data_IF_457127568974
#
_entry.id   IF_457127568974
#
_cell.length_a   1.000
_cell.length_b   1.000
_cell.length_c   1.000
_cell.angle_alpha   90.00
_cell.angle_beta   90.00
_cell.angle_gamma   90.00
#
_symmetry.space_group_name_H-M   'P 1'
#
loop_
_entity.id
_entity.type
_entity.pdbx_description
1 polymer ?
#
# COMPACT_ATOMS: atom_id res chain seq x y z
N UNK A 1 23.39 12.64 -12.46
CA UNK A 1 22.22 12.71 -13.26
C UNK A 1 21.67 12.92 -11.85
N UNK A 2 20.28 13.83 -12.09
CA UNK A 2 19.39 14.11 -10.88
C UNK A 2 18.74 13.14 -11.48
N UNK A 3 18.34 12.05 -10.42
CA UNK A 3 17.19 10.83 -10.78
C UNK A 3 15.71 12.06 -9.37
N UNK A 4 15.22 13.04 -10.61
CA UNK A 4 14.37 13.77 -10.24
C UNK A 4 13.14 12.43 -9.99
N UNK A 5 13.06 11.66 -9.16
CA UNK A 5 12.14 10.91 -8.84
C UNK A 5 10.86 11.89 -7.82
N UNK A 6 11.04 13.17 -8.84
CA UNK A 6 9.53 14.31 -7.92
C UNK A 6 8.28 13.44 -8.40
N UNK A 7 7.80 12.86 -7.54
CA UNK A 7 6.29 12.86 -7.51
C UNK A 7 5.39 14.32 -7.46
N UNK A 8 4.40 14.47 -7.91
CA UNK A 8 3.65 15.84 -7.37
C UNK A 8 3.56 15.70 -5.55
N UNK A 9 4.09 16.49 -4.80
CA UNK A 9 3.48 16.78 -3.45
C UNK A 9 2.01 16.84 -2.86
N UNK A 10 1.43 15.89 -2.83
CA UNK A 10 0.14 15.77 -2.20
C UNK A 10 0.00 17.07 -1.35
N UNK A 11 -0.38 18.63 -1.77
CA UNK A 11 -0.57 19.78 -1.18
C UNK A 11 -2.01 19.06 -0.39
N UNK A 12 -2.62 19.96 0.65
CA UNK A 12 -3.52 20.20 1.03
C UNK A 12 -4.50 20.13 0.22
N UNK A 13 -4.83 20.89 -0.70
CA UNK A 13 -5.54 21.00 -2.10
C UNK A 13 -6.24 19.12 -2.52
N UNK A 14 -4.67 18.94 -2.30
CA UNK A 14 -4.99 17.03 -2.91
C UNK A 14 -5.75 16.11 -2.09
N UNK A 15 -5.13 16.64 -0.48
CA UNK A 15 -6.09 16.23 0.50
C UNK A 15 -7.62 16.56 0.37
N UNK A 16 -8.19 17.68 0.07
CA UNK A 16 -9.38 18.23 0.03
C UNK A 16 -10.32 17.28 -1.38
N UNK A 17 -9.45 16.83 -2.34
CA UNK A 17 -10.03 16.07 -3.52
C UNK A 17 -10.08 14.95 -2.92
N UNK A 18 -9.45 14.33 -2.03
CA UNK A 18 -9.56 13.10 -1.74
C UNK A 18 -11.36 12.79 -0.68
N UNK A 19 -11.44 14.14 -0.50
CA UNK A 19 -12.92 13.92 0.00
C UNK A 19 -14.07 13.53 -0.66
N UNK A 20 -15.06 12.51 -0.38
CA UNK A 20 -15.79 12.43 -1.45
C UNK A 20 -17.17 13.25 -1.62
N UNK A 21 -16.97 14.51 -2.48
CA UNK A 21 -17.84 14.94 -3.34
C UNK A 21 -19.11 14.05 -3.44
N UNK A 22 -19.99 14.59 -3.06
CA UNK A 22 -21.68 13.64 -2.89
C UNK A 22 -22.11 13.06 -4.19
N UNK A 23 -21.57 11.63 -4.03
CA UNK A 23 -21.94 10.69 -5.58
C UNK A 23 -23.52 10.47 -5.40
N UNK A 24 -23.67 10.77 -6.57
CA UNK A 24 -25.06 9.98 -6.42
C UNK A 24 -25.55 8.46 -6.52
N UNK A 25 -25.86 8.24 -5.79
CA UNK A 25 -25.97 6.61 -5.65
C UNK A 25 -26.18 5.92 -6.84
N UNK A 26 -25.42 5.73 -7.66
CA UNK A 26 -26.01 4.40 -8.53
C UNK A 26 -25.44 2.83 -8.13
N UNK A 27 -26.23 2.31 -7.41
CA UNK A 27 -26.31 0.52 -7.12
C UNK A 27 -25.19 -0.14 -7.92
N UNK A 28 -23.97 0.26 -7.56
CA UNK A 28 -23.09 -1.10 -7.58
C UNK A 28 -22.06 -0.87 -6.29
N UNK A 29 -22.58 -1.77 -5.37
CA UNK A 29 -21.41 -1.48 -3.91
C UNK A 29 -20.19 -2.18 -5.05
N UNK A 30 -19.00 -1.47 -5.00
CA UNK A 30 -18.31 -2.05 -5.50
C UNK A 30 -17.57 -3.19 -4.81
N UNK A 31 -17.49 -4.02 -5.23
CA UNK A 31 -17.00 -5.82 -4.84
C UNK A 31 -16.02 -5.18 -3.98
N UNK A 32 -16.30 -5.75 -2.60
CA UNK A 32 -15.30 -5.61 -1.36
C UNK A 32 -14.24 -5.86 -1.75
N UNK A 33 -13.13 -4.96 -1.65
CA UNK A 33 -11.68 -5.64 -2.04
C UNK A 33 -11.15 -6.17 -0.87
N UNK A 34 -10.94 -7.56 -0.61
CA UNK A 34 -10.60 -7.84 0.36
C UNK A 34 -8.79 -8.25 -0.23
N UNK A 35 -8.47 -7.90 1.16
CA UNK A 35 -7.11 -7.94 1.25
C UNK A 35 -6.33 -9.31 1.36
N UNK A 36 -5.33 -9.44 0.15
CA UNK A 36 -4.84 -10.58 0.12
C UNK A 36 -2.86 -10.74 0.07
N UNK A 37 -2.30 -9.52 0.03
CA UNK A 37 -1.21 -9.46 -0.67
C UNK A 37 -0.86 -8.56 0.19
N UNK A 38 0.44 -9.12 1.05
CA UNK A 38 1.33 -9.04 2.24
C UNK A 38 2.59 -9.53 2.38
N UNK A 39 3.25 -8.80 0.91
CA UNK A 39 4.63 -9.06 1.29
C UNK A 39 5.61 -7.96 2.09
N UNK A 40 6.79 -8.72 2.17
CA UNK A 40 7.58 -7.75 3.25
C UNK A 40 8.75 -6.35 2.03
N UNK A 41 8.23 -7.43 1.17
CA UNK A 41 8.82 -6.29 -0.25
C UNK A 41 8.28 -6.89 -1.42
N UNK A 42 7.98 -5.79 -2.32
CA UNK A 42 7.41 -6.10 -3.33
C UNK A 42 7.70 -5.39 -4.97
N UNK A 43 9.01 -4.47 -4.94
CA UNK A 43 9.03 -3.80 -5.93
C UNK A 43 10.40 -4.08 -6.47
N UNK A 44 10.62 -5.06 -7.16
CA UNK A 44 12.13 -5.25 -7.42
C UNK A 44 12.61 -5.63 -9.36
N UNK A 45 12.53 -4.32 -9.75
CA UNK A 45 12.55 -3.99 -11.14
C UNK A 45 13.67 -3.19 -12.03
N UNK A 46 13.82 -3.12 -13.01
CA UNK A 46 14.79 -2.16 -13.67
C UNK A 46 14.12 -1.83 -14.86
N UNK A 47 14.96 -0.43 -14.75
CA UNK A 47 14.21 0.61 -16.14
C UNK A 47 15.40 1.12 -16.73
N UNK A 48 15.03 1.07 -18.12
CA UNK A 48 16.32 1.95 -18.58
C UNK A 48 15.43 3.32 -18.97
N UNK A 49 16.10 4.16 -18.47
CA UNK A 49 16.01 5.87 -18.99
C UNK A 49 16.27 6.08 -20.72
N UNK A 50 15.40 6.73 -21.08
CA UNK A 50 15.30 7.58 -22.28
C UNK A 50 16.69 8.65 -22.19
N UNK A 51 16.77 9.10 -23.23
CA UNK A 51 17.70 10.29 -23.26
C UNK A 51 17.90 11.50 -22.23
N UNK A 52 16.63 11.89 -22.16
CA UNK A 52 16.10 12.82 -21.26
C UNK A 52 15.96 12.47 -19.93
N UNK A 53 16.57 11.12 -19.51
CA UNK A 53 16.89 11.02 -17.59
C UNK A 53 15.48 10.81 -17.20
N UNK A 54 14.06 10.55 -17.36
CA UNK A 54 13.63 10.81 -16.65
C UNK A 54 12.30 9.46 -16.97
N UNK A 55 11.80 9.07 -16.34
CA UNK A 55 10.40 7.88 -15.97
C UNK A 55 9.74 8.32 -15.18
N UNK A 56 8.46 7.94 -15.62
CA UNK A 56 7.32 8.67 -14.29
C UNK A 56 6.33 7.28 -14.70
N UNK A 57 6.02 6.27 -13.93
CA UNK A 57 5.21 5.35 -13.83
C UNK A 57 3.74 5.28 -12.58
N UNK A 58 3.12 4.43 -13.05
CA UNK A 58 2.27 4.27 -11.89
C UNK A 58 1.95 2.58 -11.24
N UNK A 59 2.36 2.44 -9.86
CA UNK A 59 2.60 1.03 -9.16
C UNK A 59 1.60 1.21 -8.33
N UNK A 60 1.35 0.16 -7.81
CA UNK A 60 0.01 -0.69 -7.49
C UNK A 60 0.52 -1.16 -5.92
N UNK A 61 0.76 -0.24 -4.70
CA UNK A 61 1.48 -0.67 -3.66
C UNK A 61 0.35 -1.83 -3.19
N UNK A 62 1.14 -2.60 -2.21
CA UNK A 62 0.75 -3.98 -1.35
C UNK A 62 -0.19 -3.39 -0.64
N UNK A 63 -0.97 -4.75 -0.17
CA UNK A 63 -2.24 -4.46 0.81
C UNK A 63 -1.81 -4.42 2.12
N UNK A 64 -0.50 -4.17 2.14
CA UNK A 64 0.04 -4.23 3.81
C UNK A 64 0.38 -2.84 3.94
N UNK A 65 -0.89 -2.31 5.03
CA UNK A 65 -1.47 -1.02 5.90
C UNK A 65 0.45 -0.95 6.60
N UNK A 66 0.89 -0.01 5.51
CA UNK A 66 2.79 0.29 6.40
C UNK A 66 3.08 1.55 5.40
N UNK A 67 4.18 1.74 6.09
CA UNK A 67 5.30 2.81 5.43
C UNK A 67 6.39 2.19 4.63
N UNK A 68 6.45 2.12 3.16
CA UNK A 68 6.87 1.66 2.07
C UNK A 68 8.19 2.48 1.93
N UNK A 69 9.76 2.11 1.96
CA UNK A 69 10.65 2.95 1.41
C UNK A 69 11.31 2.03 0.24
N UNK A 70 11.39 2.71 -0.84
CA UNK A 70 11.57 2.53 -1.97
C UNK A 70 12.93 3.12 -1.95
N UNK A 71 13.78 2.33 -2.71
CA UNK A 71 15.21 2.62 -3.04
C UNK A 71 15.44 2.36 -4.82
N UNK A 72 16.45 3.54 -5.39
CA UNK A 72 16.92 3.23 -6.49
C UNK A 72 18.20 2.98 -6.57
N UNK A 73 18.70 2.81 -7.57
CA UNK A 73 19.89 2.72 -8.05
C UNK A 73 20.46 2.63 -9.51
N UNK A 74 21.25 3.61 -10.00
CA UNK A 74 21.21 4.24 -11.48
C UNK A 74 22.55 3.70 -12.18
N UNK A 75 22.92 2.98 -13.10
CA UNK A 75 24.05 2.88 -13.79
C UNK A 75 23.98 3.45 -15.42
N UNK A 76 24.70 4.05 -15.37
CA UNK A 76 25.83 5.02 -16.67
C UNK A 76 26.96 4.72 -17.04
N UNK A 77 26.99 4.38 -18.44
CA UNK A 77 28.46 4.59 -18.96
C UNK A 77 29.47 5.72 -18.93
N UNK A 78 29.30 6.98 -18.87
CA UNK A 78 29.44 8.09 -18.75
C UNK A 78 29.75 8.51 -17.75
N UNK A 79 28.66 8.34 -16.37
CA UNK A 79 28.79 8.40 -15.22
C UNK A 79 28.97 7.56 -14.17
N UNK A 80 28.72 6.33 -14.19
CA UNK A 80 29.41 5.67 -13.57
C UNK A 80 27.96 5.11 -12.40
N UNK A 81 28.03 5.17 -11.72
CA UNK A 81 26.89 3.99 -10.84
C UNK A 81 26.66 5.79 -9.52
N UNK A 82 24.81 5.43 -9.38
CA UNK A 82 24.48 6.42 -8.86
C UNK A 82 23.36 5.64 -7.46
N UNK A 83 23.43 6.16 -6.28
CA UNK A 83 22.08 5.94 -5.55
C UNK A 83 21.48 7.04 -5.35
N UNK A 84 20.48 7.13 -5.42
CA UNK A 84 18.95 7.70 -5.37
C UNK A 84 18.49 7.86 -3.63
N UNK A 85 17.86 8.95 -3.18
CA UNK A 85 17.49 9.23 -1.85
C UNK A 85 16.29 8.23 -1.96
N UNK A 86 15.75 7.92 -0.90
CA UNK A 86 14.94 6.81 -0.47
C UNK A 86 13.40 7.92 -0.43
N UNK A 87 12.46 7.05 -1.21
CA UNK A 87 10.74 7.37 -1.43
C UNK A 87 10.16 6.94 -0.29
N UNK A 88 9.15 7.48 0.22
CA UNK A 88 8.54 6.89 1.55
C UNK A 88 6.89 7.03 0.84
N UNK A 89 6.30 5.94 0.88
CA UNK A 89 4.72 5.51 0.78
C UNK A 89 4.11 5.16 2.23
N UNK A 90 3.09 5.98 1.86
CA UNK A 90 1.98 5.53 3.46
C UNK A 90 0.95 4.57 2.71
N UNK A 91 0.52 3.47 2.98
CA UNK A 91 -0.49 2.58 2.86
C UNK A 91 -1.40 2.79 4.30
N UNK A 92 -2.14 3.86 3.69
CA UNK A 92 -3.18 3.78 4.96
C UNK A 92 -4.75 3.33 4.41
N UNK A 93 -5.48 2.98 5.34
CA UNK A 93 -7.09 2.93 5.40
C UNK A 93 -7.35 2.76 7.11
N UNK A 94 -8.76 4.17 6.46
CA UNK A 94 -9.10 4.36 7.91
C UNK A 94 -10.16 3.74 8.78
N UNK A 95 -10.27 2.50 8.50
CA UNK A 95 -11.08 0.93 8.85
C UNK A 95 -10.44 -0.29 8.16
N UNK A 96 -10.13 -0.61 9.37
CA UNK A 96 -9.34 -2.40 9.13
C UNK A 96 -8.86 -2.98 10.15
N UNK A 97 -9.22 -4.61 9.97
CA UNK A 97 -8.86 -5.99 10.84
C UNK A 97 -6.95 -5.62 10.59
N UNK A 98 -6.91 -6.10 11.76
CA UNK A 98 -5.55 -6.81 11.97
C UNK A 98 -5.85 -7.94 12.62
N UNK A 99 -5.10 -8.91 12.09
CA UNK A 99 -4.83 -10.65 12.19
C UNK A 99 -3.77 -10.77 12.60
N UNK A 100 -3.55 -11.19 14.01
CA UNK A 100 -2.31 -11.78 14.86
C UNK A 100 -2.11 -13.28 15.05
N UNK A 101 -1.64 -14.07 14.32
CA UNK A 101 -1.26 -14.82 14.03
C UNK A 101 0.04 -15.55 14.69
N UNK A 102 0.13 -16.75 15.14
CA UNK A 102 1.57 -17.28 15.40
C UNK A 102 2.38 -17.69 14.57
N UNK A 103 3.84 -17.49 14.58
CA UNK A 103 4.65 -17.78 13.60
C UNK A 103 4.17 -19.30 12.45
N UNK A 104 5.01 -19.98 13.90
CA UNK A 104 3.94 -21.72 13.07
C UNK A 104 3.18 -21.92 13.80
N UNK A 105 2.55 -23.04 13.66
CA UNK A 105 0.71 -23.56 13.92
C UNK A 105 1.46 -24.94 14.18
N UNK A 106 1.24 -25.93 15.09
CA UNK A 106 1.54 -27.68 14.94
C UNK A 106 0.15 -28.19 14.53
N UNK A 107 0.23 -29.06 13.59
CA UNK A 107 -1.39 -29.86 13.43
C UNK A 107 -1.81 -30.36 14.88
N UNK A 108 -3.25 -30.71 14.71
CA UNK A 108 -3.81 -31.20 16.39
C UNK A 108 -3.43 -30.53 17.84
N UNK A 109 -2.62 -29.03 17.25
CA UNK A 109 -2.37 -27.84 18.73
C UNK A 109 -3.99 -26.84 18.39
N UNK A 110 -4.28 -26.31 20.26
CA UNK A 110 -4.83 -25.02 20.30
C UNK A 110 -4.27 -24.08 19.74
N UNK A 111 -4.66 -23.25 18.77
CA UNK A 111 -3.92 -22.18 18.41
C UNK A 111 -5.21 -20.32 18.33
N UNK A 112 -4.68 -19.83 19.35
CA UNK A 112 -5.37 -18.37 19.14
C UNK A 112 -5.02 -17.86 18.10
N UNK A 113 -5.52 -17.30 17.75
CA UNK A 113 -6.05 -16.13 16.26
C UNK A 113 -6.56 -14.99 16.87
N UNK A 114 -5.92 -14.08 17.47
CA UNK A 114 -6.30 -12.60 17.59
C UNK A 114 -6.63 -12.00 16.50
N UNK A 115 -8.17 -11.21 16.71
CA UNK A 115 -8.36 -10.43 15.66
C UNK A 115 -8.82 -9.07 16.41
N UNK A 116 -8.16 -7.66 16.39
CA UNK A 116 -8.27 -6.24 16.39
C UNK A 116 -8.81 -5.20 15.18
N UNK A 117 -10.04 -4.78 15.47
CA UNK A 117 -10.26 -4.29 14.30
C UNK A 117 -9.93 -2.55 14.85
N UNK A 118 -9.42 -1.75 13.94
CA UNK A 118 -8.90 -0.31 14.29
C UNK A 118 -10.17 0.42 13.21
N UNK A 119 -10.65 1.55 13.57
CA UNK A 119 -11.58 2.29 13.73
C UNK A 119 -11.02 3.99 13.89
N UNK A 120 -10.27 4.47 12.77
CA UNK A 120 -9.76 5.88 12.72
C UNK A 120 -10.79 6.50 11.93
N UNK A 121 -12.20 6.92 11.43
CA UNK A 121 -12.66 7.56 11.12
C UNK A 121 -13.49 8.24 12.11
N UNK A 122 -14.16 9.36 12.06
CA UNK A 122 -15.03 10.32 12.67
C UNK A 122 -16.35 9.26 13.61
N UNK A 123 -16.99 8.49 12.75
CA UNK A 123 -18.20 8.02 12.91
C UNK A 123 -18.16 6.59 13.71
N UNK A 124 -18.85 6.13 15.03
CA UNK A 124 -19.09 4.92 15.57
C UNK A 124 -19.76 4.29 14.34
N UNK A 125 -18.99 3.52 14.19
CA UNK A 125 -19.70 2.25 12.81
C UNK A 125 -19.68 0.85 13.83
N UNK A 126 -20.98 0.15 14.12
CA UNK A 126 -21.43 -1.51 14.66
C UNK A 126 -20.69 -1.68 13.38
N UNK A 127 -19.64 -3.20 14.18
CA UNK A 127 -19.16 -3.80 13.09
C UNK A 127 -19.11 -5.28 13.14
N UNK A 128 -19.84 -6.43 12.38
CA UNK A 128 -19.82 -7.49 12.82
C UNK A 128 -18.60 -8.77 12.08
N UNK A 129 -18.01 -8.97 12.89
CA UNK A 129 -16.76 -9.77 12.65
C UNK A 129 -17.22 -11.30 12.32
N UNK A 130 -16.77 -12.26 11.30
CA UNK A 130 -16.97 -13.68 11.15
C UNK A 130 -15.66 -14.45 10.56
N UNK A 131 -15.57 -15.38 10.91
CA UNK A 131 -14.06 -16.29 10.48
C UNK A 131 -15.33 -16.99 9.44
N UNK A 132 -14.85 -16.98 8.11
CA UNK A 132 -15.15 -18.07 6.94
C UNK A 132 -14.54 -19.29 6.81
N UNK A 133 -14.96 -20.62 6.93
CA UNK A 133 -14.17 -21.56 6.45
C UNK A 133 -14.90 -21.95 5.26
N UNK A 134 -13.96 -22.40 4.17
CA UNK A 134 -13.74 -22.93 3.07
C UNK A 134 -13.53 -24.24 2.91
N UNK A 135 -14.11 -25.19 2.23
CA UNK A 135 -13.47 -26.60 2.07
C UNK A 135 -13.18 -26.84 0.41
#
# INVERSE_FOLDING_TARGET
>A
IGFDMSFPRINKEVRRELMPTRVSVSDRIPAKKIRKYFPESWLFEDRVLSSRGRLTEKITLPDTLTTWVIHAVGISATRGVCVAPPIVFISYMPFFAKLQLPHKAVRLEEVEARVTVYNYKTSNSRVNTHFQYSF
#
